data_IF_606765108443
#
_entry.id   IF_606765108443
#
_cell.length_a   1.000
_cell.length_b   1.000
_cell.length_c   1.000
_cell.angle_alpha   90.00
_cell.angle_beta   90.00
_cell.angle_gamma   90.00
#
_symmetry.space_group_name_H-M   'P 1'
#
loop_
_entity.id
_entity.type
_entity.pdbx_description
1 polymer ?
#
# COMPACT_ATOMS: atom_id res chain seq x y z
N UNK A 1 6.40 -14.26 24.79
CA UNK A 1 6.55 -13.30 25.87
C UNK A 1 7.77 -12.65 25.59
N UNK A 2 8.96 -11.23 25.50
CA UNK A 2 10.17 -11.25 25.50
C UNK A 2 10.21 -11.23 26.65
N UNK A 3 11.70 -12.28 27.03
CA UNK A 3 12.35 -12.28 28.55
C UNK A 3 12.88 -10.81 28.32
N UNK A 4 11.95 -10.20 29.78
CA UNK A 4 12.75 -8.51 28.87
C UNK A 4 12.21 -7.87 30.33
N UNK A 5 13.57 -6.97 30.92
CA UNK A 5 13.19 -5.72 32.10
C UNK A 5 13.31 -4.63 31.64
N UNK A 6 12.33 -3.33 31.59
CA UNK A 6 12.68 -2.32 31.11
C UNK A 6 12.73 -2.13 29.90
N UNK A 7 12.69 -0.81 29.26
CA UNK A 7 12.87 -0.31 27.57
C UNK A 7 14.27 -0.49 27.44
N UNK A 8 15.31 0.18 27.97
CA UNK A 8 16.98 0.13 27.80
C UNK A 8 17.39 -1.12 29.23
N UNK A 9 16.71 -0.79 30.29
CA UNK A 9 17.40 -1.20 31.11
C UNK A 9 16.86 -1.40 32.60
N UNK A 10 16.94 -2.28 33.87
CA UNK A 10 16.37 -2.45 34.87
C UNK A 10 15.90 -0.95 35.38
N UNK A 11 16.84 -0.16 35.19
CA UNK A 11 17.04 1.08 35.77
C UNK A 11 15.88 1.78 35.50
N UNK A 12 15.12 1.44 34.32
CA UNK A 12 14.13 2.15 33.49
C UNK A 12 12.89 2.54 35.17
N UNK A 13 12.90 1.18 35.95
CA UNK A 13 11.80 0.75 36.76
C UNK A 13 12.14 1.93 38.19
N UNK A 14 13.56 2.89 38.29
CA UNK A 14 14.16 4.18 39.68
C UNK A 14 13.06 5.30 38.90
N UNK A 15 12.65 5.07 38.03
CA UNK A 15 11.79 6.47 37.74
C UNK A 15 10.25 6.35 38.02
N UNK A 16 9.86 4.85 38.04
CA UNK A 16 8.45 4.23 38.71
C UNK A 16 8.02 4.79 39.85
N UNK A 17 7.23 5.36 40.10
CA UNK A 17 6.43 5.65 41.45
C UNK A 17 6.19 4.21 42.45
N UNK A 18 5.85 3.22 41.50
CA UNK A 18 5.44 2.18 42.67
C UNK A 18 6.75 0.95 42.27
N UNK A 19 7.86 1.02 42.25
CA UNK A 19 8.92 0.05 41.88
C UNK A 19 10.72 1.11 42.02
N UNK A 20 9.99 2.07 43.05
CA UNK A 20 11.02 3.27 43.71
C UNK A 20 12.47 2.53 43.72
N UNK A 21 13.49 2.23 42.74
CA UNK A 21 14.81 1.90 43.37
C UNK A 21 15.81 2.78 43.98
N UNK A 22 15.32 3.93 44.55
CA UNK A 22 16.33 5.05 44.94
C UNK A 22 17.32 4.46 45.77
N UNK A 23 16.84 3.42 46.86
CA UNK A 23 17.45 2.83 47.93
C UNK A 23 17.65 1.28 47.30
N UNK A 24 18.84 0.88 47.21
CA UNK A 24 19.08 -0.58 46.70
C UNK A 24 19.14 -1.89 47.39
N UNK A 25 18.98 -1.40 48.74
CA UNK A 25 18.72 -2.82 49.56
C UNK A 25 16.82 -3.21 49.60
N UNK A 26 16.30 -2.27 49.33
CA UNK A 26 14.80 -2.46 49.18
C UNK A 26 13.98 -2.06 47.78
N UNK A 27 15.02 -2.30 46.53
CA UNK A 27 14.94 -2.47 45.38
C UNK A 27 13.91 -3.67 44.58
N UNK A 28 12.65 -3.86 45.13
CA UNK A 28 12.16 -5.02 44.04
C UNK A 28 11.35 -5.04 42.79
N UNK A 29 12.02 -5.49 42.09
CA UNK A 29 11.35 -4.89 40.59
C UNK A 29 10.01 -6.48 40.27
N UNK A 30 9.59 -6.02 39.42
CA UNK A 30 8.22 -6.85 39.17
C UNK A 30 8.83 -8.06 38.87
N UNK A 31 8.50 -9.19 39.25
CA UNK A 31 8.70 -10.42 39.22
C UNK A 31 9.09 -10.80 37.68
N UNK A 32 8.17 -10.57 36.95
CA UNK A 32 8.32 -10.94 35.19
C UNK A 32 9.50 -10.29 34.81
N UNK A 33 10.45 -8.85 35.72
CA UNK A 33 11.51 -8.61 35.19
C UNK A 33 12.89 -9.85 35.96
N UNK A 34 12.70 -10.78 36.90
CA UNK A 34 13.48 -11.40 37.10
C UNK A 34 13.92 -13.00 36.18
N UNK A 35 15.02 -13.23 36.80
CA UNK A 35 14.94 -14.70 36.03
C UNK A 35 14.28 -15.92 36.60
N UNK A 36 13.88 -16.67 35.87
CA UNK A 36 13.35 -18.02 35.86
C UNK A 36 13.72 -18.14 37.14
N UNK A 37 13.34 -18.73 38.03
CA UNK A 37 13.34 -19.23 40.01
C UNK A 37 13.50 -17.77 40.78
N UNK A 38 13.41 -16.58 40.38
CA UNK A 38 13.41 -15.50 40.86
C UNK A 38 11.93 -15.14 41.38
N UNK A 39 11.48 -14.88 42.58
CA UNK A 39 9.95 -14.34 42.95
C UNK A 39 10.63 -12.68 43.14
N UNK A 40 11.70 -12.24 43.74
CA UNK A 40 12.35 -11.34 43.97
C UNK A 40 14.19 -11.26 43.44
N UNK A 41 14.21 -10.20 42.67
CA UNK A 41 15.26 -9.57 41.98
C UNK A 41 15.62 -8.35 42.79
N UNK A 42 17.00 -8.24 42.99
CA UNK A 42 17.43 -6.53 43.29
C UNK A 42 18.22 -6.14 42.16
N UNK A 43 18.40 -4.93 41.79
CA UNK A 43 18.83 -3.79 40.67
C UNK A 43 19.47 -5.07 40.09
N UNK A 44 20.61 -5.40 40.05
CA UNK A 44 21.30 -5.95 39.14
C UNK A 44 20.91 -7.62 39.11
N UNK A 45 19.99 -7.86 39.21
CA UNK A 45 19.23 -9.65 38.99
C UNK A 45 18.26 -9.52 37.99
N UNK A 46 18.05 -8.20 37.27
CA UNK A 46 16.94 -8.23 36.38
C UNK A 46 17.25 -8.69 35.23
N UNK A 47 16.38 -9.14 34.24
CA UNK A 47 16.87 -9.27 32.78
C UNK A 47 16.83 -8.05 31.97
N UNK A 48 17.64 -8.48 30.51
CA UNK A 48 18.45 -7.06 29.87
C UNK A 48 17.07 -6.42 29.32
N UNK A 49 17.28 -5.51 29.18
CA UNK A 49 16.25 -4.35 28.25
C UNK A 49 15.31 -4.68 27.15
N UNK A 50 13.97 -4.46 26.92
CA UNK A 50 13.51 -5.11 25.68
C UNK A 50 13.71 -4.85 24.19
N UNK A 51 14.04 -3.54 24.17
CA UNK A 51 14.94 -3.27 23.24
C UNK A 51 15.97 -3.94 23.09
N UNK A 52 17.12 -4.18 23.41
CA UNK A 52 18.37 -4.98 23.02
C UNK A 52 18.00 -6.81 22.68
N UNK A 53 16.87 -6.74 23.63
CA UNK A 53 16.47 -8.12 23.65
C UNK A 53 16.00 -8.27 22.09
N UNK A 54 14.68 -7.47 21.67
CA UNK A 54 14.06 -7.31 20.69
C UNK A 54 15.19 -6.81 19.46
N UNK A 55 16.44 -6.02 19.40
CA UNK A 55 17.28 -5.63 18.62
C UNK A 55 18.51 -7.01 18.48
N UNK A 56 18.61 -7.89 19.16
CA UNK A 56 19.10 -9.23 19.14
C UNK A 56 18.62 -9.91 18.36
N UNK A 57 17.18 -10.42 18.52
CA UNK A 57 16.25 -11.14 18.16
C UNK A 57 16.41 -11.14 16.63
N UNK A 58 15.94 -9.02 16.26
CA UNK A 58 16.07 -8.93 14.47
C UNK A 58 17.39 -9.25 13.86
N UNK A 59 18.55 -8.72 14.87
CA UNK A 59 20.18 -9.14 14.21
C UNK A 59 19.83 -10.42 14.17
N UNK A 60 19.84 -11.84 14.19
CA UNK A 60 20.03 -12.90 14.22
C UNK A 60 18.98 -13.58 13.24
N UNK A 61 17.78 -12.72 13.00
CA UNK A 61 16.42 -13.13 11.73
C UNK A 61 16.66 -11.82 11.04
N UNK A 62 17.75 -11.35 10.71
CA UNK A 62 18.00 -10.28 9.47
C UNK A 62 18.06 -11.01 7.98
N UNK A 63 18.62 -11.85 8.27
CA UNK A 63 18.64 -12.74 6.66
C UNK A 63 17.13 -12.89 6.27
N UNK A 64 16.47 -13.41 7.09
CA UNK A 64 15.50 -14.02 6.83
C UNK A 64 13.96 -12.87 6.64
N UNK A 65 14.19 -11.91 7.03
CA UNK A 65 13.03 -10.84 7.16
C UNK A 65 13.88 -9.96 5.73
N UNK A 66 15.11 -9.75 5.78
CA UNK A 66 15.36 -9.70 4.26
C UNK A 66 15.02 -10.65 2.96
N UNK A 67 14.73 -11.38 2.99
CA UNK A 67 14.22 -12.47 2.23
C UNK A 67 13.25 -12.77 2.02
N UNK A 68 12.20 -12.33 2.96
CA UNK A 68 10.88 -12.34 2.65
C UNK A 68 10.50 -10.97 1.83
N UNK A 69 11.28 -9.40 2.66
CA UNK A 69 10.65 -8.25 1.68
C UNK A 69 11.60 -8.29 0.15
N UNK A 70 12.78 -8.97 -0.18
CA UNK A 70 13.35 -8.99 -0.96
C UNK A 70 12.40 -10.01 -1.89
N UNK A 71 11.72 -10.69 -1.89
CA UNK A 71 10.68 -11.88 -2.38
C UNK A 71 9.41 -10.92 -2.91
N UNK A 72 9.15 -10.59 -2.00
CA UNK A 72 7.36 -9.35 -2.35
C UNK A 72 7.89 -8.44 -3.16
N UNK A 73 9.13 -8.12 -3.11
CA UNK A 73 9.50 -7.14 -3.99
C UNK A 73 9.90 -7.09 -5.59
N UNK A 74 10.09 -8.43 -5.36
CA UNK A 74 10.67 -9.10 -6.96
C UNK A 74 9.33 -9.60 -7.39
N UNK A 75 8.81 -10.44 -6.65
CA UNK A 75 7.15 -10.58 -7.13
C UNK A 75 6.22 -9.31 -7.64
N UNK A 76 6.15 -8.28 -6.80
CA UNK A 76 5.42 -7.39 -7.34
C UNK A 76 5.99 -6.96 -8.35
N UNK A 77 7.36 -6.78 -8.62
CA UNK A 77 8.00 -6.17 -10.17
C UNK A 77 7.98 -7.58 -10.90
N UNK A 78 7.80 -8.38 -11.22
CA UNK A 78 7.42 -9.58 -11.97
C UNK A 78 5.44 -8.97 -12.38
N UNK A 79 4.52 -9.66 -11.18
CA UNK A 79 3.59 -9.19 -11.61
C UNK A 79 3.25 -7.78 -11.93
N UNK A 80 3.49 -6.67 -12.32
CA UNK A 80 3.25 -5.40 -12.73
C UNK A 80 3.78 -5.19 -14.10
N UNK A 81 4.89 -5.95 -14.63
CA UNK A 81 5.47 -6.34 -15.85
C UNK A 81 4.80 -7.18 -16.69
N UNK A 82 4.55 -8.10 -15.88
CA UNK A 82 3.35 -9.00 -16.65
C UNK A 82 1.99 -8.53 -17.05
N UNK A 83 1.41 -7.54 -16.28
CA UNK A 83 0.28 -6.96 -16.32
C UNK A 83 0.44 -5.99 -17.31
N UNK A 84 1.55 -5.22 -17.12
CA UNK A 84 1.55 -4.55 -18.22
C UNK A 84 1.69 -4.23 -19.41
N UNK A 85 2.78 -5.84 -19.76
CA UNK A 85 2.66 -6.33 -21.00
C UNK A 85 1.55 -7.08 -21.64
N UNK A 86 0.99 -8.00 -20.34
CA UNK A 86 -0.60 -8.24 -21.48
C UNK A 86 -1.57 -6.76 -21.89
N UNK A 87 -1.32 -5.88 -21.22
CA UNK A 87 -2.13 -4.88 -21.65
C UNK A 87 -1.70 -4.08 -22.53
N UNK A 88 -0.56 -3.66 -22.59
CA UNK A 88 0.10 -3.17 -24.05
C UNK A 88 -0.49 -4.14 -24.86
N UNK A 89 -0.18 -5.34 -25.21
CA UNK A 89 -0.63 -6.63 -26.24
C UNK A 89 -1.75 -6.20 -26.86
N UNK A 90 -2.97 -5.88 -25.79
CA UNK A 90 -4.40 -6.10 -25.87
C UNK A 90 -4.77 -4.40 -27.02
N UNK A 91 -4.18 -3.17 -25.89
CA UNK A 91 -4.74 -2.32 -26.58
C UNK A 91 -3.45 -2.08 -27.74
N UNK A 92 -2.11 -3.03 -28.42
CA UNK A 92 -1.59 -2.03 -29.28
C UNK A 92 -2.46 -3.40 -30.74
N UNK A 93 -3.31 -4.54 -30.26
CA UNK A 93 -4.11 -5.25 -30.91
C UNK A 93 -5.35 -4.26 -31.05
N UNK A 94 -5.96 -3.91 -30.89
CA UNK A 94 -7.40 -2.68 -30.90
C UNK A 94 -6.84 -2.10 -31.50
N UNK A 95 -5.69 -1.20 -31.54
CA UNK A 95 -5.20 -0.24 -32.11
C UNK A 95 -5.19 -0.54 -33.98
N UNK A 96 -4.41 -1.79 -34.15
CA UNK A 96 -4.57 -2.58 -35.36
C UNK A 96 -5.38 -2.81 -36.19
N UNK A 97 -6.53 -3.28 -35.64
CA UNK A 97 -7.96 -3.89 -35.94
C UNK A 97 -8.92 -2.36 -35.95
N UNK A 98 -8.63 -1.49 -35.34
CA UNK A 98 -9.52 -0.10 -35.87
C UNK A 98 -8.62 0.99 -37.34
N UNK A 99 -6.98 0.35 -37.16
CA UNK A 99 -6.77 0.92 -38.55
C UNK A 99 -6.94 0.26 -39.41
N UNK A 100 -7.04 -0.63 -39.09
CA UNK A 100 -7.55 -1.67 -40.57
C UNK A 100 -8.78 -1.63 -41.08
N UNK A 101 -9.88 -0.93 -39.87
CA UNK A 101 -11.47 -0.81 -40.18
C UNK A 101 -11.65 0.54 -40.74
N UNK A 102 -10.65 1.16 -40.36
CA UNK A 102 -10.72 2.92 -40.93
C UNK A 102 -9.87 2.64 -42.53
N UNK A 103 -9.33 1.80 -42.96
CA UNK A 103 -8.64 1.89 -44.54
C UNK A 103 -9.83 0.68 -44.98
N UNK A 104 -10.44 0.31 -44.94
CA UNK A 104 -11.51 -0.32 -45.56
C UNK A 104 -12.59 0.39 -45.87
N UNK A 105 -13.01 1.55 -44.73
CA UNK A 105 -13.88 2.82 -44.96
C UNK A 105 -13.35 3.47 -46.29
N UNK A 106 -12.17 3.79 -45.93
CA UNK A 106 -11.60 5.12 -46.94
C UNK A 106 -11.46 4.51 -48.22
N UNK A 107 -11.10 3.21 -48.52
CA UNK A 107 -11.21 2.25 -49.76
C UNK A 107 -12.04 2.21 -50.41
N UNK A 108 -13.19 1.90 -49.79
CA UNK A 108 -14.93 1.57 -49.73
C UNK A 108 -15.66 3.08 -50.52
N UNK A 109 -15.10 4.05 -49.96
CA UNK A 109 -15.54 5.52 -50.73
C UNK A 109 -15.50 5.63 -52.37
N UNK A 110 -14.57 4.54 -53.09
CA UNK A 110 -15.20 4.88 -54.51
C UNK A 110 -16.01 3.59 -55.03
N UNK A 111 -16.71 2.60 -54.54
CA UNK A 111 -17.84 1.91 -54.72
C UNK A 111 -19.19 2.25 -53.87
N UNK A 112 -20.01 2.80 -54.61
CA UNK A 112 -21.51 3.24 -53.91
C UNK A 112 -22.12 2.34 -53.21
N UNK A 113 -22.63 2.84 -52.59
CA UNK A 113 -24.22 2.14 -51.93
C UNK A 113 -24.43 0.65 -52.03
N UNK A 114 -24.72 0.19 -51.94
CA UNK A 114 -26.00 -0.95 -51.26
C UNK A 114 -26.01 -1.74 -49.87
N UNK A 115 -26.40 -0.77 -48.73
CA UNK A 115 -27.69 -1.22 -48.12
C UNK A 115 -26.84 -3.01 -47.14
N UNK A 116 -26.49 -2.73 -45.96
CA UNK A 116 -27.55 -3.19 -44.98
C UNK A 116 -27.17 -2.59 -43.35
N UNK A 117 -28.74 -2.02 -42.78
CA UNK A 117 -28.70 -1.77 -41.69
C UNK A 117 -28.04 -1.83 -40.53
N UNK A 118 -27.56 -1.23 -39.97
CA UNK A 118 -27.18 -1.02 -38.09
C UNK A 118 -28.83 -1.81 -37.26
N UNK A 119 -27.78 -2.49 -36.60
CA UNK A 119 -28.46 -2.60 -35.10
C UNK A 119 -27.69 -3.98 -34.74
N UNK A 120 -27.20 -3.92 -33.26
CA UNK A 120 -27.66 -2.89 -31.95
C UNK A 120 -26.17 -2.52 -30.93
N UNK A 121 -26.72 -1.62 -30.43
CA UNK A 121 -25.51 -1.45 -29.06
C UNK A 121 -26.58 -1.43 -27.76
N UNK A 122 -26.07 -1.71 -26.95
CA UNK A 122 -26.68 -1.78 -25.60
C UNK A 122 -25.61 -1.30 -24.74
N UNK A 123 -24.93 -0.07 -24.22
CA UNK A 123 -24.20 0.65 -23.38
C UNK A 123 -24.83 2.11 -23.31
N UNK A 124 -26.15 2.19 -22.47
CA UNK A 124 -26.03 3.34 -22.57
C UNK A 124 -26.12 3.90 -21.26
N UNK A 125 -24.72 4.55 -21.11
CA UNK A 125 -24.71 5.73 -20.09
C UNK A 125 -23.50 7.21 -19.98
N UNK A 126 -23.30 7.37 -21.55
CA UNK A 126 -22.70 8.80 -21.70
C UNK A 126 -23.66 9.93 -22.38
N UNK A 127 -24.47 9.46 -22.38
CA UNK A 127 -25.97 10.44 -23.21
C UNK A 127 -26.16 11.85 -22.45
N UNK A 128 -26.15 11.40 -20.81
CA UNK A 128 -26.81 12.90 -20.07
C UNK A 128 -26.00 13.89 -19.79
N UNK A 129 -24.25 13.59 -19.45
CA UNK A 129 -23.34 14.48 -19.76
C UNK A 129 -23.15 16.01 -20.61
N UNK A 130 -23.62 15.38 -21.61
CA UNK A 130 -23.18 16.08 -22.77
C UNK A 130 -24.39 17.76 -22.99
N UNK A 131 -25.47 17.37 -22.72
CA UNK A 131 -26.83 18.11 -22.32
C UNK A 131 -26.59 19.20 -21.21
N UNK A 132 -26.04 19.06 -20.19
CA UNK A 132 -25.83 20.09 -19.01
C UNK A 132 -24.76 20.59 -19.86
N UNK A 133 -23.25 20.54 -20.21
CA UNK A 133 -22.60 21.87 -20.65
C UNK A 133 -22.82 22.64 -21.87
N UNK A 134 -23.89 22.47 -22.27
CA UNK A 134 -24.38 23.52 -23.60
C UNK A 134 -25.35 24.42 -23.28
N UNK A 135 -26.23 24.20 -21.89
CA UNK A 135 -26.72 25.04 -20.66
C UNK A 135 -25.82 25.90 -20.62
N UNK A 136 -24.68 26.23 -20.14
CA UNK A 136 -23.82 26.72 -19.41
C UNK A 136 -23.04 27.81 -20.04
N UNK A 137 -22.69 27.42 -21.38
CA UNK A 137 -22.23 28.51 -22.40
C UNK A 137 -22.60 29.51 -22.76
N UNK A 138 -24.58 29.04 -23.22
CA UNK A 138 -25.24 30.07 -23.72
C UNK A 138 -25.74 31.35 -22.75
N UNK A 139 -25.81 31.27 -21.57
CA UNK A 139 -26.17 32.24 -20.35
C UNK A 139 -24.94 33.45 -20.39
N UNK A 140 -23.58 33.39 -20.69
CA UNK A 140 -22.33 33.89 -20.74
C UNK A 140 -21.98 35.09 -21.84
N UNK A 141 -22.88 35.29 -23.07
CA UNK A 141 -22.17 35.77 -23.79
C UNK A 141 -23.52 36.52 -24.78
N UNK A 142 -24.23 37.45 -23.88
CA UNK A 142 -24.93 38.28 -23.99
C UNK A 142 -25.26 39.55 -22.87
N UNK A 143 -24.73 40.34 -22.57
CA UNK A 143 -25.09 41.59 -22.06
C UNK A 143 -23.59 42.61 -21.97
N UNK A 144 -23.47 43.32 -23.82
CA UNK A 144 -23.00 44.04 -23.62
C UNK A 144 -23.90 45.32 -24.98
N UNK A 145 -24.16 45.92 -25.01
CA UNK A 145 -24.60 47.41 -24.73
C UNK A 145 -25.70 47.73 -24.54
N UNK A 146 -26.60 48.52 -23.66
CA UNK A 146 -26.66 49.99 -23.65
C UNK A 146 -26.83 50.45 -22.36
#
# INVERSE_FOLDING_TARGET
MLLCCGSVNYTDWNRNRDYDCRNPINCSLPPSCCDDNQDVCLGSGGRPGCIESMTSWIKNNTPLLVGVWAGLIVGFFIFQFVAVHFHIREITFHRALREKIASYEAGDGDITDTSLSSSESEDEDDGRQRRRKRRSYRVNSGFVDD
#
